data_IF_596715757829
#
_entry.id   IF_596715757829
#
_cell.length_a   1.000
_cell.length_b   1.000
_cell.length_c   1.000
_cell.angle_alpha   90.00
_cell.angle_beta   90.00
_cell.angle_gamma   90.00
#
_symmetry.space_group_name_H-M   'P 1'
#
loop_
_entity.id
_entity.type
_entity.pdbx_description
1 polymer ?
#
# COMPACT_ATOMS: atom_id res chain seq x y z
N UNK A 1 -12.34 7.73 20.21
CA UNK A 1 -11.51 6.47 20.28
C UNK A 1 -10.87 6.69 19.14
N UNK A 2 -9.39 6.56 19.42
CA UNK A 2 -8.00 7.01 18.35
C UNK A 2 -8.73 5.33 17.33
N UNK A 3 -8.55 5.90 16.13
CA UNK A 3 -9.26 5.00 15.37
C UNK A 3 -7.72 3.49 15.26
N UNK A 4 -8.65 2.43 15.86
CA UNK A 4 -7.75 1.37 15.93
C UNK A 4 -7.20 0.47 14.77
N UNK A 5 -7.56 1.06 13.38
CA UNK A 5 -6.95 0.35 12.28
C UNK A 5 -5.15 0.33 11.95
N UNK A 6 -4.84 -0.41 11.76
CA UNK A 6 -3.26 -1.02 11.17
C UNK A 6 -3.11 -0.20 9.96
N UNK A 7 -1.72 1.12 10.40
CA UNK A 7 -1.37 1.22 9.10
C UNK A 7 -0.72 0.71 8.20
N UNK A 8 -0.63 -0.13 7.33
CA UNK A 8 -0.09 -1.39 6.48
C UNK A 8 0.30 -0.69 4.65
N UNK A 9 1.14 -0.98 4.99
CA UNK A 9 2.22 -0.69 2.80
C UNK A 9 1.91 -2.18 2.41
N UNK A 10 2.42 -1.86 1.18
CA UNK A 10 2.77 -3.06 0.42
C UNK A 10 3.95 -2.56 -0.20
N UNK A 11 5.02 -3.49 -0.34
CA UNK A 11 6.14 -3.68 -1.16
C UNK A 11 5.93 -4.97 -2.04
N UNK A 12 6.31 -4.58 -3.33
CA UNK A 12 5.77 -4.68 -4.25
C UNK A 12 4.40 -5.03 -4.79
N UNK A 13 4.37 -4.92 -6.57
CA UNK A 13 2.76 -4.47 -6.96
C UNK A 13 2.55 -5.65 -7.71
N UNK A 14 3.13 -7.29 -7.60
CA UNK A 14 2.76 -7.47 -8.78
C UNK A 14 1.25 -8.45 -8.42
N UNK A 15 1.20 -9.54 -9.15
CA UNK A 15 -0.43 -10.09 -9.18
C UNK A 15 -0.60 -10.37 -7.57
N UNK A 16 -0.02 -11.14 -7.01
CA UNK A 16 -0.12 -11.86 -5.56
C UNK A 16 -0.47 -10.48 -4.48
N UNK A 17 0.69 -9.36 -5.16
CA UNK A 17 0.50 -8.44 -3.87
C UNK A 17 -0.72 -7.27 -4.17
N UNK A 18 -1.39 -7.64 -5.63
CA UNK A 18 -2.86 -6.53 -5.78
C UNK A 18 -4.00 -7.37 -5.15
N UNK A 19 -4.02 -8.43 -4.94
CA UNK A 19 -4.59 -9.44 -4.10
C UNK A 19 -4.85 -9.15 -2.40
N UNK A 20 -3.38 -8.76 -1.53
CA UNK A 20 -3.09 -8.60 -0.42
C UNK A 20 -3.62 -7.27 -0.55
N UNK A 21 -3.37 -6.49 -1.53
CA UNK A 21 -3.94 -4.91 -1.24
C UNK A 21 -5.20 -4.81 -1.25
N UNK A 22 -6.10 -5.24 -2.24
CA UNK A 22 -7.47 -5.35 -1.74
C UNK A 22 -7.90 -5.90 -0.78
N UNK A 23 -7.28 -6.81 -0.22
CA UNK A 23 -8.06 -7.66 0.82
C UNK A 23 -7.64 -6.24 2.34
N UNK A 24 -6.44 -5.93 2.41
CA UNK A 24 -6.31 -4.81 3.41
C UNK A 24 -7.05 -3.52 2.90
N UNK A 25 -7.38 -3.28 2.12
CA UNK A 25 -7.88 -2.13 1.89
C UNK A 25 -9.64 -2.15 1.87
N UNK A 26 -10.22 -3.53 1.97
CA UNK A 26 -11.18 -3.81 2.31
C UNK A 26 -11.78 -4.39 3.86
N UNK A 27 -11.25 -3.96 4.90
CA UNK A 27 -10.51 -4.60 6.43
C UNK A 27 -11.20 -3.26 7.04
N UNK A 28 -11.64 -3.34 7.37
CA UNK A 28 -12.35 -2.23 8.84
C UNK A 28 -11.21 -2.05 9.59
N UNK A 29 -10.47 -3.04 10.14
CA UNK A 29 -8.93 -2.52 10.82
C UNK A 29 -7.95 -2.50 10.01
N UNK A 30 -7.74 -2.61 9.11
CA UNK A 30 -6.62 -1.86 7.95
C UNK A 30 -6.51 -0.57 7.60
N UNK A 31 -5.74 0.33 7.18
CA UNK A 31 -5.57 1.26 6.58
C UNK A 31 -4.34 1.09 5.22
N UNK A 32 -4.57 0.77 4.14
CA UNK A 32 -3.35 1.11 3.32
C UNK A 32 -3.46 2.46 2.77
N UNK A 33 -2.05 2.62 3.41
CA UNK A 33 -1.70 4.11 3.35
C UNK A 33 -0.57 4.21 2.17
N UNK A 34 0.38 3.04 2.11
CA UNK A 34 1.37 3.14 0.63
C UNK A 34 1.70 2.17 -0.05
N UNK A 35 2.34 2.03 -0.91
CA UNK A 35 2.54 0.57 -1.81
C UNK A 35 3.95 0.92 -2.37
N UNK A 36 4.64 0.32 -2.41
CA UNK A 36 6.41 0.86 -3.51
C UNK A 36 6.55 -0.57 -4.38
N UNK A 37 7.11 -0.45 -5.70
CA UNK A 37 7.50 -1.34 -6.59
C UNK A 37 8.40 -0.69 -7.21
N UNK A 38 9.37 -1.46 -7.61
CA UNK A 38 11.07 -0.89 -8.48
C UNK A 38 10.35 -0.40 -10.02
N UNK A 39 9.40 -1.27 -10.54
CA UNK A 39 8.90 -0.41 -11.82
C UNK A 39 7.26 0.47 -11.21
N UNK A 40 7.82 1.65 -11.60
CA UNK A 40 6.76 2.78 -11.14
C UNK A 40 5.60 2.93 -11.90
N UNK A 41 5.31 1.87 -12.80
CA UNK A 41 3.96 1.74 -14.00
C UNK A 41 3.42 0.47 -12.99
N UNK A 42 3.79 -0.29 -12.13
CA UNK A 42 3.16 -0.97 -11.01
C UNK A 42 2.59 -0.38 -10.14
N UNK A 43 3.41 0.28 -9.33
CA UNK A 43 3.64 1.25 -7.96
C UNK A 43 1.97 2.08 -8.20
N UNK A 44 2.02 3.09 -9.52
CA UNK A 44 0.96 4.09 -9.83
C UNK A 44 -0.38 3.32 -9.66
N UNK A 45 -0.12 2.31 -10.71
CA UNK A 45 -1.42 1.59 -11.30
C UNK A 45 -2.47 0.68 -9.97
N UNK A 46 -1.22 0.31 -9.07
CA UNK A 46 -1.65 -0.25 -7.60
C UNK A 46 -2.54 0.77 -7.08
N UNK A 47 -1.89 2.09 -6.89
CA UNK A 47 -2.33 3.33 -6.03
C UNK A 47 -3.64 3.64 -6.48
N UNK A 48 -3.42 4.06 -8.18
CA UNK A 48 -4.51 4.78 -8.38
C UNK A 48 -5.78 3.39 -8.67
N UNK A 49 -5.99 2.23 -8.63
CA UNK A 49 -6.73 1.30 -9.05
C UNK A 49 -7.46 1.35 -6.88
N UNK A 50 -6.87 1.42 -6.08
CA UNK A 50 -7.27 1.03 -4.43
C UNK A 50 -7.59 2.32 -4.29
N UNK A 51 -6.98 3.88 -4.01
CA UNK A 51 -7.08 4.93 -4.06
C UNK A 51 -5.81 5.39 -2.48
N UNK A 52 -4.69 4.23 -2.92
CA UNK A 52 -3.82 4.84 -2.07
C UNK A 52 -3.30 5.75 -2.14
N UNK A 53 -3.23 6.53 -0.87
CA UNK A 53 -2.16 7.73 -1.17
C UNK A 53 -0.87 8.14 -0.96
N UNK A 54 -0.12 7.16 -1.47
CA UNK A 54 1.87 7.44 -0.97
C UNK A 54 1.60 6.13 -1.89
N UNK A 55 2.09 6.34 -2.76
CA UNK A 55 3.61 5.36 -3.78
C UNK A 55 5.05 5.87 -4.04
N UNK A 56 5.62 4.82 -3.59
CA UNK A 56 7.41 5.10 -3.91
C UNK A 56 8.02 3.80 -4.94
N UNK A 57 9.34 3.67 -5.50
CA UNK A 57 9.81 3.28 -6.19
C UNK A 57 10.63 2.48 -4.70
N UNK A 58 11.43 3.33 -4.06
CA UNK A 58 12.25 2.90 -2.99
C UNK A 58 11.32 2.47 -1.38
N UNK A 59 11.77 1.15 -1.25
CA UNK A 59 11.30 0.76 -0.31
C UNK A 59 11.77 1.32 1.26
N UNK A 60 13.05 2.00 1.39
CA UNK A 60 13.65 2.48 2.26
C UNK A 60 12.29 3.60 2.93
N UNK A 61 12.02 4.30 2.12
CA UNK A 61 11.20 5.20 2.13
C UNK A 61 9.69 5.28 2.78
N UNK A 62 9.05 4.29 2.84
CA UNK A 62 8.57 3.75 3.47
C UNK A 62 8.77 3.00 5.14
N UNK A 63 9.79 2.56 5.37
CA UNK A 63 10.20 2.16 6.28
C UNK A 63 10.86 3.50 7.42
N UNK A 64 11.10 4.45 6.58
CA UNK A 64 11.34 5.63 7.19
C UNK A 64 9.74 6.85 7.86
N UNK A 65 8.87 6.14 7.33
CA UNK A 65 7.62 6.63 8.26
C UNK A 65 6.53 5.66 8.86
N UNK A 66 7.13 5.47 10.14
CA UNK A 66 6.38 4.82 11.18
C UNK A 66 4.41 4.92 11.22
#
# INVERSE_FOLDING_TARGET
MKDNRVRCAVIGCGTIAAVHARILSALETADLVACCDIIPERATALAGDLGIPRWTTDYAEILADP
#
